data_IF_916501763718
#
_entry.id   IF_916501763718
#
_cell.length_a   1.000
_cell.length_b   1.000
_cell.length_c   1.000
_cell.angle_alpha   90.00
_cell.angle_beta   90.00
_cell.angle_gamma   90.00
#
_symmetry.space_group_name_H-M   'P 1'
#
loop_
_entity.id
_entity.type
_entity.pdbx_description
1 polymer ?
#
# COMPACT_ATOMS: atom_id res chain seq x y z
N UNK A 1 21.65 11.74 -17.26
CA UNK A 1 21.09 10.42 -16.15
C UNK A 1 21.30 10.77 -14.82
N UNK A 2 19.98 11.77 -14.25
CA UNK A 2 19.96 11.91 -12.43
C UNK A 2 19.76 10.61 -11.73
N UNK A 3 20.43 10.45 -10.42
CA UNK A 3 20.12 9.32 -9.77
C UNK A 3 19.08 9.88 -8.77
N UNK A 4 18.19 9.67 -8.78
CA UNK A 4 17.16 9.83 -7.52
C UNK A 4 17.74 8.87 -5.88
N UNK A 5 18.18 9.87 -4.99
CA UNK A 5 18.38 9.37 -3.66
C UNK A 5 17.14 9.48 -3.08
N UNK A 6 16.68 8.47 -2.44
CA UNK A 6 15.93 8.50 -1.36
C UNK A 6 16.34 8.09 0.34
N UNK A 7 16.51 9.41 1.11
CA UNK A 7 17.04 9.61 2.39
C UNK A 7 15.64 8.95 3.16
N UNK A 8 15.85 7.43 3.59
CA UNK A 8 14.78 6.83 4.63
C UNK A 8 15.25 7.01 6.01
N UNK A 9 14.50 7.99 6.87
CA UNK A 9 14.60 8.47 8.00
C UNK A 9 13.64 7.53 8.94
N UNK A 10 14.35 6.40 9.36
CA UNK A 10 13.24 5.45 10.36
C UNK A 10 13.53 6.33 11.70
N UNK A 11 12.09 6.37 12.12
CA UNK A 11 11.81 6.64 13.54
C UNK A 11 11.44 5.45 13.96
N UNK A 12 12.22 4.87 15.46
CA UNK A 12 11.96 3.88 16.34
C UNK A 12 10.68 4.22 16.75
N UNK A 13 9.70 3.02 16.81
CA UNK A 13 8.56 3.48 17.71
C UNK A 13 8.66 3.28 19.08
N UNK A 14 8.33 4.46 19.35
CA UNK A 14 7.96 4.77 20.97
C UNK A 14 6.70 3.85 21.53
N UNK A 15 6.99 3.08 22.03
CA UNK A 15 5.85 2.69 22.81
C UNK A 15 5.20 3.70 24.40
N UNK A 16 4.06 4.46 23.84
CA UNK A 16 3.64 4.86 24.64
C UNK A 16 2.19 4.69 23.99
N UNK A 17 1.07 4.23 24.40
CA UNK A 17 -0.56 4.06 24.24
C UNK A 17 -1.03 5.52 25.26
N UNK A 18 -1.82 6.29 24.79
CA UNK A 18 -2.87 6.80 25.37
C UNK A 18 -4.07 7.43 24.78
N UNK A 19 -5.04 7.22 25.29
CA UNK A 19 -6.30 7.05 24.70
C UNK A 19 -7.16 8.76 24.52
N UNK A 20 -8.23 8.39 24.01
CA UNK A 20 -9.90 9.00 23.58
C UNK A 20 -9.42 10.25 22.38
N UNK A 21 -10.91 9.65 21.86
CA UNK A 21 -11.71 11.00 20.95
C UNK A 21 -12.24 10.37 20.19
N UNK A 22 -13.56 10.02 20.78
CA UNK A 22 -14.58 9.34 20.01
C UNK A 22 -15.46 10.46 19.02
N UNK A 23 -15.86 10.19 17.84
CA UNK A 23 -16.48 10.85 16.85
C UNK A 23 -17.21 9.62 16.09
N UNK A 24 -18.32 9.71 16.08
CA UNK A 24 -19.45 8.77 15.79
C UNK A 24 -19.48 8.86 13.91
N UNK A 25 -18.73 7.86 13.52
CA UNK A 25 -18.95 7.28 12.14
C UNK A 25 -19.72 5.63 12.31
N UNK A 26 -19.47 5.36 11.34
CA UNK A 26 -20.62 4.32 11.70
C UNK A 26 -19.08 3.09 11.30
N UNK A 27 -18.77 2.45 12.56
CA UNK A 27 -17.48 1.91 12.81
C UNK A 27 -17.50 0.50 12.56
N UNK A 28 -17.07 0.02 11.24
CA UNK A 28 -16.56 -1.72 10.49
C UNK A 28 -15.33 -1.41 11.68
N UNK A 29 -15.42 -1.75 13.24
CA UNK A 29 -14.33 -2.39 13.46
C UNK A 29 -13.56 -3.51 12.67
N UNK A 30 -12.12 -2.63 11.86
CA UNK A 30 -10.63 -2.97 11.71
C UNK A 30 -10.16 -3.17 12.37
N UNK A 31 -10.26 -3.44 13.80
CA UNK A 31 -9.52 -3.56 15.05
C UNK A 31 -8.13 -4.18 15.11
N UNK A 32 -7.89 -5.27 13.66
CA UNK A 32 -6.71 -5.85 13.68
C UNK A 32 -5.65 -5.78 12.20
N UNK A 33 -6.27 -4.46 11.27
CA UNK A 33 -5.84 -4.65 9.91
C UNK A 33 -4.97 -3.93 9.93
N UNK A 34 -4.08 -3.48 9.48
CA UNK A 34 -2.43 -2.66 9.26
C UNK A 34 -2.77 -2.25 7.70
N UNK A 35 -4.05 -2.53 7.21
CA UNK A 35 -3.91 -1.55 5.84
C UNK A 35 -4.81 -0.05 6.32
N UNK A 36 -4.54 0.92 6.08
CA UNK A 36 -5.01 2.51 5.79
C UNK A 36 -5.82 2.52 5.54
N UNK A 37 -7.13 3.48 6.18
CA UNK A 37 -8.65 3.39 5.72
C UNK A 37 -8.46 4.09 4.40
N UNK A 38 -7.74 5.07 3.73
CA UNK A 38 -7.47 5.31 2.54
C UNK A 38 -7.31 4.71 1.82
N UNK A 39 -6.99 3.03 1.92
CA UNK A 39 -6.81 2.34 0.85
C UNK A 39 -8.18 1.66 0.71
N UNK A 40 -8.96 1.73 1.37
CA UNK A 40 -10.41 0.88 1.91
C UNK A 40 -11.48 2.03 0.98
N UNK A 41 -10.92 3.32 1.16
CA UNK A 41 -11.52 4.39 0.58
C UNK A 41 -11.74 3.82 -0.85
N UNK A 42 -10.30 4.05 -1.42
CA UNK A 42 -9.48 3.98 -2.92
C UNK A 42 -10.53 2.34 -3.66
N UNK A 43 -10.21 1.49 -3.04
CA UNK A 43 -11.18 0.59 -3.30
C UNK A 43 -12.43 1.09 -3.36
N UNK A 44 -13.42 1.15 -2.51
CA UNK A 44 -14.78 1.69 -2.35
C UNK A 44 -15.40 3.10 -3.26
N UNK A 45 -14.66 3.84 -3.27
CA UNK A 45 -15.00 4.96 -3.57
C UNK A 45 -14.66 5.48 -4.94
N UNK A 46 -14.74 6.29 -5.46
CA UNK A 46 -14.10 6.86 -6.78
C UNK A 46 -13.19 8.36 -6.90
N UNK A 47 -12.09 7.65 -6.28
CA UNK A 47 -10.98 8.65 -6.04
C UNK A 47 -9.84 8.58 -7.01
N UNK A 48 -10.01 9.34 -7.77
CA UNK A 48 -9.06 10.15 -8.96
C UNK A 48 -7.35 9.20 -8.64
N UNK A 49 -6.85 8.56 -9.78
CA UNK A 49 -5.52 8.66 -9.36
C UNK A 49 -4.57 9.82 -8.83
N UNK A 50 -5.01 10.66 -9.66
CA UNK A 50 -4.53 12.16 -9.27
C UNK A 50 -4.48 12.81 -7.55
N UNK A 51 -5.62 12.30 -6.78
CA UNK A 51 -6.30 12.26 -5.46
C UNK A 51 -5.50 11.50 -4.74
N UNK A 52 -4.42 10.72 -4.91
CA UNK A 52 -3.42 9.79 -4.29
C UNK A 52 -2.98 10.23 -3.25
N UNK A 53 -2.82 10.11 -1.83
CA UNK A 53 -2.24 10.50 -1.15
C UNK A 53 -0.42 10.86 -1.41
N UNK A 54 -0.17 9.55 -2.03
CA UNK A 54 1.47 9.18 -2.83
C UNK A 54 1.46 7.77 -3.95
N UNK A 55 2.24 8.24 -4.96
CA UNK A 55 2.04 7.25 -5.66
C UNK A 55 2.72 5.84 -5.09
N UNK A 56 3.78 6.01 -3.77
CA UNK A 56 4.21 4.77 -3.37
C UNK A 56 3.42 4.51 -1.97
N UNK A 57 3.53 3.00 -2.35
CA UNK A 57 2.70 2.19 -1.33
C UNK A 57 4.39 1.14 -0.47
N UNK A 58 3.95 1.30 0.30
CA UNK A 58 4.86 0.35 1.40
C UNK A 58 3.50 -0.95 1.86
N UNK A 59 4.48 -2.07 1.29
CA UNK A 59 3.50 -2.98 1.74
C UNK A 59 4.17 -4.30 2.55
N UNK A 60 3.54 -4.71 3.34
CA UNK A 60 4.26 -6.07 4.63
C UNK A 60 3.35 -6.79 4.64
N UNK A 61 3.27 -8.31 5.06
CA UNK A 61 2.27 -9.23 5.26
C UNK A 61 2.91 -9.86 6.77
N UNK A 62 1.81 -10.28 7.73
CA UNK A 62 2.35 -11.07 9.35
C UNK A 62 2.51 -12.55 9.08
N UNK A 63 1.51 -12.79 8.09
CA UNK A 63 0.87 -14.12 7.91
C UNK A 63 1.86 -14.37 6.90
N UNK A 64 1.76 -14.49 5.64
CA UNK A 64 2.71 -14.52 4.58
C UNK A 64 3.83 -13.98 4.28
N UNK A 65 4.55 -14.70 3.05
CA UNK A 65 5.91 -14.28 2.78
C UNK A 65 5.71 -13.61 1.54
N UNK A 66 5.43 -12.22 1.74
CA UNK A 66 5.11 -11.06 0.60
C UNK A 66 5.35 -11.20 -0.68
N UNK A 67 6.91 -11.92 -0.97
CA UNK A 67 7.39 -12.39 -1.97
C UNK A 67 6.67 -13.29 -2.53
N UNK A 68 6.50 -14.50 -2.00
CA UNK A 68 5.71 -15.65 -2.62
C UNK A 68 4.16 -15.10 -3.26
N UNK A 69 3.25 -14.39 -2.29
CA UNK A 69 2.04 -13.65 -2.51
C UNK A 69 2.66 -12.64 -4.14
N UNK A 70 3.53 -11.58 -4.31
CA UNK A 70 3.93 -11.54 -5.47
C UNK A 70 4.52 -11.85 -6.48
N UNK A 71 5.48 -12.96 -6.42
CA UNK A 71 5.27 -14.54 -7.31
C UNK A 71 4.04 -14.93 -7.91
N UNK A 72 3.29 -15.22 -7.30
CA UNK A 72 1.86 -16.12 -7.74
C UNK A 72 1.30 -14.64 -8.56
N UNK A 73 1.02 -13.46 -8.03
CA UNK A 73 0.75 -12.74 -8.91
C UNK A 73 1.31 -12.34 -9.87
N UNK A 74 2.74 -12.63 -10.36
CA UNK A 74 2.97 -12.22 -11.51
C UNK A 74 3.19 -13.93 -12.58
N UNK A 75 2.90 -15.07 -11.63
CA UNK A 75 2.58 -16.19 -12.99
C UNK A 75 1.09 -16.31 -13.07
N UNK A 76 0.41 -15.39 -12.54
CA UNK A 76 -1.10 -15.30 -13.08
C UNK A 76 -0.81 -14.10 -14.01
N UNK A 77 -1.51 -14.94 -15.06
CA UNK A 77 -1.58 -13.73 -16.85
C UNK A 77 -2.53 -12.63 -16.68
N UNK A 78 -3.07 -12.57 -16.29
CA UNK A 78 -4.54 -11.47 -15.84
C UNK A 78 -3.79 -10.69 -14.93
N UNK A 79 -3.21 -11.19 -13.68
CA UNK A 79 -2.91 -10.37 -12.24
C UNK A 79 -1.87 -9.67 -12.98
N UNK A 80 -0.73 -10.50 -13.60
CA UNK A 80 0.81 -9.49 -14.22
C UNK A 80 0.04 -8.74 -15.31
N UNK A 81 -0.45 -8.59 -16.33
CA UNK A 81 -0.85 -7.55 -17.10
C UNK A 81 -1.44 -6.05 -16.06
N UNK A 82 -2.00 -6.99 -14.94
CA UNK A 82 -2.91 -5.66 -14.14
C UNK A 82 -1.50 -5.11 -13.19
N UNK A 83 -0.83 -5.35 -12.79
CA UNK A 83 0.05 -5.44 -11.81
C UNK A 83 1.00 -4.16 -12.91
N UNK A 84 1.60 -4.60 -13.99
CA UNK A 84 2.34 -3.66 -15.02
C UNK A 84 1.42 -2.21 -15.25
N UNK A 85 0.22 -2.72 -15.56
CA UNK A 85 -0.66 -1.76 -16.01
C UNK A 85 -0.67 -0.58 -14.78
N UNK A 86 -0.41 -0.68 -13.54
CA UNK A 86 -1.11 -0.45 -12.21
C UNK A 86 0.71 0.49 -11.98
N UNK A 87 1.56 -0.04 -12.31
CA UNK A 87 2.84 0.33 -11.86
C UNK A 87 4.22 -0.62 -11.93
N UNK A 88 4.75 -0.43 -10.86
CA UNK A 88 6.04 -1.49 -11.00
C UNK A 88 6.37 -1.75 -9.28
N UNK A 89 7.46 -2.85 -9.03
CA UNK A 89 7.32 -3.11 -7.80
C UNK A 89 9.10 -3.68 -7.47
N UNK A 90 9.32 -3.64 -6.51
CA UNK A 90 10.74 -3.90 -5.59
C UNK A 90 10.63 -4.72 -4.33
N UNK A 91 10.64 -5.63 -4.36
CA UNK A 91 11.10 -6.27 -3.21
C UNK A 91 12.41 -5.94 -2.35
N UNK A 92 12.07 -5.80 -0.87
CA UNK A 92 13.52 -5.46 -0.16
C UNK A 92 13.50 -6.71 0.99
N UNK A 93 14.47 -7.72 0.73
CA UNK A 93 14.40 -8.89 0.98
C UNK A 93 14.95 -8.64 2.84
N UNK A 94 15.75 -7.96 2.38
CA UNK A 94 16.12 -7.91 4.12
C UNK A 94 14.86 -7.65 4.48
N UNK A 95 14.22 -6.50 4.43
CA UNK A 95 12.38 -6.11 5.85
C UNK A 95 11.80 -6.37 5.30
N UNK A 96 11.75 -7.84 4.18
CA UNK A 96 10.83 -8.32 3.67
C UNK A 96 9.55 -7.42 3.45
N UNK A 97 10.02 -6.77 2.16
CA UNK A 97 8.82 -5.24 2.35
C UNK A 97 8.84 -5.25 0.76
N UNK A 98 7.89 -4.80 0.14
CA UNK A 98 7.50 -4.46 -0.99
C UNK A 98 7.50 -2.79 -1.01
N UNK A 99 8.15 -2.64 -1.95
CA UNK A 99 7.83 -0.79 -2.44
C UNK A 99 6.81 -1.28 -3.99
N UNK A 100 5.92 -0.61 -3.77
CA UNK A 100 5.08 -0.16 -5.32
C UNK A 100 4.90 1.22 -5.56
N UNK A 101 5.21 1.20 -7.07
CA UNK A 101 5.01 2.46 -7.48
C UNK A 101 3.53 2.76 -8.30
N UNK A 102 2.97 3.26 -8.14
CA UNK A 102 1.90 3.42 -8.94
C UNK A 102 1.88 4.16 -10.32
N UNK A 103 1.70 3.69 -11.15
CA UNK A 103 1.77 4.62 -12.24
C UNK A 103 0.26 5.72 -12.60
N UNK A 104 1.31 6.76 -12.89
CA UNK A 104 0.53 8.35 -12.23
C UNK A 104 -1.15 8.30 -13.66
N UNK A 105 -0.58 7.12 -14.62
CA UNK A 105 -1.73 7.61 -15.86
C UNK A 105 -2.65 6.33 -15.59
N UNK A 106 -2.31 5.39 -14.86
CA UNK A 106 -2.75 4.34 -14.67
C UNK A 106 -4.68 3.93 -14.65
N UNK A 107 -4.88 2.81 -15.00
CA UNK A 107 -6.47 3.03 -15.21
C UNK A 107 -6.89 2.49 -13.44
N UNK A 108 -7.53 3.41 -12.77
CA UNK A 108 -8.15 3.08 -11.42
C UNK A 108 -8.09 2.26 -10.72
N UNK A 109 -9.45 1.56 -11.77
CA UNK A 109 -9.97 -0.09 -12.00
C UNK A 109 -9.13 -1.21 -11.80
N UNK A 110 -7.84 -0.73 -12.42
CA UNK A 110 -6.52 -1.76 -12.36
C UNK A 110 -5.79 -1.62 -10.89
N UNK A 111 -5.61 -0.33 -10.25
CA UNK A 111 -5.36 -0.41 -9.03
C UNK A 111 -6.26 -0.73 -8.11
N UNK A 112 -7.74 -0.56 -8.08
CA UNK A 112 -8.52 -0.97 -7.42
C UNK A 112 -8.27 -2.78 -7.16
N UNK A 113 -8.34 -2.94 -8.32
CA UNK A 113 -8.65 -4.80 -8.67
C UNK A 113 -6.95 -4.96 -7.62
N UNK A 114 -5.59 -4.77 -7.81
CA UNK A 114 -4.73 -5.56 -7.28
C UNK A 114 -4.44 -4.95 -5.81
N UNK A 115 -5.32 -4.03 -5.39
CA UNK A 115 -5.34 -3.45 -4.13
C UNK A 115 -6.46 -4.47 -3.17
N UNK A 116 -6.88 -4.86 -3.40
CA UNK A 116 -8.18 -6.08 -3.19
C UNK A 116 -7.29 -7.14 -3.53
N UNK A 117 -7.02 -7.59 -4.16
CA UNK A 117 -5.95 -9.41 -4.30
C UNK A 117 -5.26 -9.35 -3.24
N UNK A 118 -4.23 -8.01 -2.76
CA UNK A 118 -3.15 -7.71 -1.73
C UNK A 118 -4.01 -8.29 -0.55
N UNK A 119 -5.08 -7.04 -0.28
CA UNK A 119 -5.52 -7.47 0.93
C UNK A 119 -6.21 -8.56 1.67
N UNK A 120 -7.06 -9.03 0.58
CA UNK A 120 -7.22 -10.60 0.39
C UNK A 120 -6.26 -11.73 1.02
N UNK A 121 -5.70 -11.44 0.70
CA UNK A 121 -3.99 -12.22 0.92
C UNK A 121 -3.27 -11.62 2.00
N UNK A 122 -3.99 -11.25 3.48
CA UNK A 122 -3.39 -10.31 4.40
C UNK A 122 -1.96 -9.65 4.11
N UNK A 123 -2.20 -8.66 2.82
CA UNK A 123 -1.06 -7.64 2.83
C UNK A 123 -1.28 -6.53 3.76
N UNK A 124 -0.52 -5.63 4.35
CA UNK A 124 -0.79 -5.02 5.25
C UNK A 124 -0.38 -3.50 4.22
N UNK A 125 -0.91 -2.62 3.86
CA UNK A 125 -0.69 -1.29 2.81
C UNK A 125 -0.65 -0.33 3.24
N UNK A 126 0.49 0.92 3.16
CA UNK A 126 0.38 2.15 3.76
C UNK A 126 0.98 2.97 2.33
N UNK A 127 0.24 3.96 2.45
CA UNK A 127 1.17 5.18 1.52
C UNK A 127 2.26 5.46 2.08
N UNK A 128 3.36 5.78 1.59
CA UNK A 128 4.40 6.48 1.93
C UNK A 128 4.42 7.64 2.42
N UNK A 129 4.36 7.87 3.58
CA UNK A 129 4.49 9.42 4.26
C UNK A 129 6.13 10.10 4.21
N UNK A 130 6.16 10.29 2.65
CA UNK A 130 6.62 11.87 2.92
C UNK A 130 6.01 13.20 3.80
N UNK A 131 6.42 13.07 5.04
CA UNK A 131 6.66 14.26 5.33
C UNK A 131 6.82 15.60 4.80
N UNK A 132 5.91 15.65 4.35
CA UNK A 132 5.72 17.79 4.09
C UNK A 132 6.46 18.56 5.69
N UNK A 133 7.58 18.20 5.38
CA UNK A 133 8.30 19.74 6.40
C UNK A 133 8.04 20.78 5.49
N UNK A 134 6.78 21.63 6.12
CA UNK A 134 6.01 22.92 5.72
C UNK A 134 7.01 23.65 6.20
#
# INVERSE_FOLDING_TARGET
>A
MQILQFNFNFIKPSNNVSERGETKGENIQYVDKCVSSIIFDIINSNISIKDLPSYILLMTSKKNNIKNIFDKIIYDQDLSIIVKESGSYIYLNYLKTVIFTINENTNIKYLKRILKVLIDNDVCIEFDQRVRIL
#
